data_IF_905277135162
#
_entry.id   IF_905277135162
#
_cell.length_a   1.000
_cell.length_b   1.000
_cell.length_c   1.000
_cell.angle_alpha   90.00
_cell.angle_beta   90.00
_cell.angle_gamma   90.00
#
_symmetry.space_group_name_H-M   'P 1'
#
loop_
_entity.id
_entity.type
_entity.pdbx_description
1 polymer ?
#
# COMPACT_ATOMS: atom_id res chain seq x y z
N UNK A 1 -19.82 -4.94 3.75
CA UNK A 1 -19.16 -4.53 2.41
C UNK A 1 -17.87 -6.22 3.38
N UNK A 2 -17.55 -7.01 2.35
CA UNK A 2 -16.46 -8.09 2.63
C UNK A 2 -15.38 -7.48 2.13
N UNK A 3 -14.74 -7.71 3.73
CA UNK A 3 -13.30 -7.36 2.98
C UNK A 3 -12.49 -8.54 2.48
N UNK A 4 -11.48 -8.40 1.63
CA UNK A 4 -10.80 -9.12 0.26
C UNK A 4 -9.85 -10.06 1.23
N UNK A 5 -9.69 -11.00 1.36
CA UNK A 5 -7.89 -12.22 1.84
C UNK A 5 -7.34 -11.94 1.15
N UNK A 6 -6.28 -11.72 1.62
CA UNK A 6 -4.80 -11.75 1.24
C UNK A 6 -3.39 -12.69 1.89
N UNK A 7 -2.39 -13.10 1.46
CA UNK A 7 -1.39 -13.04 2.31
C UNK A 7 -0.64 -12.07 2.27
N UNK A 8 0.31 -11.73 3.21
CA UNK A 8 1.39 -10.42 2.82
C UNK A 8 2.07 -10.97 1.55
N UNK A 9 2.79 -12.11 1.15
CA UNK A 9 3.20 -12.27 -0.22
C UNK A 9 2.32 -11.99 -1.44
N UNK A 10 0.94 -12.15 -1.08
CA UNK A 10 0.24 -11.55 -2.61
C UNK A 10 0.25 -10.15 -2.85
N UNK A 11 -0.25 -9.34 -1.59
CA UNK A 11 -0.26 -7.95 -1.49
C UNK A 11 1.37 -7.30 -2.29
N UNK A 12 2.37 -8.16 -1.31
CA UNK A 12 3.69 -7.36 -1.85
C UNK A 12 4.40 -7.81 -3.38
N UNK A 13 4.23 -9.01 -3.89
CA UNK A 13 4.50 -9.27 -5.51
C UNK A 13 2.84 -8.45 -6.22
N UNK A 14 2.29 -8.39 -5.92
CA UNK A 14 0.94 -7.55 -6.37
C UNK A 14 1.71 -6.09 -6.37
N UNK A 15 2.10 -5.01 -5.22
CA UNK A 15 3.04 -3.84 -5.55
C UNK A 15 4.43 -4.06 -5.82
N UNK A 16 4.56 -5.14 -6.04
CA UNK A 16 6.09 -5.20 -7.08
C UNK A 16 5.76 -4.79 -8.30
N UNK A 17 4.74 -6.25 -9.03
CA UNK A 17 4.65 -6.09 -10.03
C UNK A 17 4.16 -4.87 -11.20
N UNK A 18 4.20 -3.76 -10.25
CA UNK A 18 4.17 -2.29 -10.83
C UNK A 18 4.58 -1.82 -12.46
N UNK A 19 3.52 -1.55 -13.21
CA UNK A 19 3.93 -0.67 -14.01
C UNK A 19 5.17 0.16 -14.84
N UNK A 20 5.69 0.49 -13.40
CA UNK A 20 6.46 1.53 -13.37
C UNK A 20 8.38 0.98 -12.94
N UNK A 21 7.59 -0.36 -12.57
CA UNK A 21 8.80 -0.96 -11.55
C UNK A 21 9.54 -0.67 -10.58
N UNK A 22 8.44 0.73 -10.09
CA UNK A 22 9.18 1.09 -8.89
C UNK A 22 9.19 0.94 -7.43
N UNK A 23 10.42 0.89 -6.95
CA UNK A 23 10.90 0.03 -5.81
C UNK A 23 9.59 0.08 -4.59
N UNK A 24 9.53 -1.20 -3.81
CA UNK A 24 8.42 -1.52 -3.20
C UNK A 24 10.02 -1.57 -1.53
N UNK A 25 8.98 -1.17 -0.52
CA UNK A 25 9.56 -1.68 1.01
C UNK A 25 8.62 -1.72 1.30
N UNK A 26 8.73 -2.68 2.65
CA UNK A 26 8.09 -2.78 3.86
C UNK A 26 8.84 -1.78 5.21
N UNK A 27 7.73 -1.12 5.23
CA UNK A 27 7.97 -0.31 7.11
C UNK A 27 9.22 0.83 6.40
N UNK A 28 9.77 1.16 6.97
CA UNK A 28 9.92 2.97 7.28
C UNK A 28 11.40 2.41 6.07
N UNK A 29 11.24 3.50 5.49
CA UNK A 29 13.39 3.81 4.62
C UNK A 29 13.85 5.35 4.87
N UNK A 30 15.20 4.66 5.62
CA UNK A 30 15.32 5.77 6.15
C UNK A 30 16.20 6.81 5.27
N UNK A 31 16.39 6.32 4.07
CA UNK A 31 16.63 7.29 2.82
C UNK A 31 16.32 7.33 1.56
N UNK A 32 15.67 8.24 1.34
CA UNK A 32 15.10 8.88 0.07
C UNK A 32 16.15 9.60 -0.61
N UNK A 33 16.38 8.53 -2.17
CA UNK A 33 17.54 9.01 -2.43
C UNK A 33 16.95 10.05 -4.12
N UNK A 34 15.68 10.22 -4.03
CA UNK A 34 15.25 11.08 -4.72
C UNK A 34 14.36 10.10 -6.50
N UNK A 35 14.24 9.04 -5.61
CA UNK A 35 13.49 7.67 -6.49
C UNK A 35 12.48 7.83 -5.93
N UNK A 36 11.52 7.14 -7.66
CA UNK A 36 9.83 7.10 -6.50
C UNK A 36 10.18 5.09 -5.92
N UNK A 37 8.94 5.59 -4.90
CA UNK A 37 8.86 3.94 -4.19
C UNK A 37 7.42 4.59 -3.82
N UNK A 38 7.43 2.72 -3.30
CA UNK A 38 5.67 2.67 -3.16
C UNK A 38 6.32 1.98 -2.00
N UNK A 39 5.33 2.11 -0.36
CA UNK A 39 5.81 1.59 1.04
C UNK A 39 4.49 0.90 1.04
N UNK A 40 4.41 0.13 1.83
CA UNK A 40 3.53 -1.65 2.44
C UNK A 40 4.12 -0.80 4.10
N UNK A 41 2.97 -0.70 4.68
CA UNK A 41 3.50 -0.47 6.45
C UNK A 41 2.01 -1.22 6.68
N UNK A 42 2.07 -1.83 8.04
CA UNK A 42 0.97 -2.75 8.96
C UNK A 42 0.63 -2.26 9.42
N UNK A 43 -0.33 -1.09 10.17
CA UNK A 43 -0.77 -0.33 11.06
C UNK A 43 -1.20 -0.29 12.22
N UNK A 44 -2.24 -1.21 11.89
CA UNK A 44 -2.83 -2.74 13.49
C UNK A 44 -3.15 -3.80 12.67
N UNK A 45 -3.64 -4.51 14.21
CA UNK A 45 -4.34 -6.12 13.56
C UNK A 45 -5.13 -5.83 14.71
N UNK A 46 -6.40 -6.26 14.39
CA UNK A 46 -7.59 -6.35 14.61
C UNK A 46 -7.96 -8.09 14.92
N UNK A 47 -7.91 -8.44 16.27
CA UNK A 47 -7.86 -10.22 16.11
C UNK A 47 -9.52 -10.46 16.02
N UNK A 48 -9.95 -11.01 15.20
CA UNK A 48 -11.31 -11.56 14.80
C UNK A 48 -11.23 -13.35 15.25
N UNK A 49 -12.40 -13.40 16.66
CA UNK A 49 -12.54 -15.29 15.84
C UNK A 49 -13.72 -15.60 15.56
N UNK A 50 -13.04 -16.70 14.68
CA UNK A 50 -14.32 -16.79 13.74
C UNK A 50 -14.35 -18.50 14.42
N UNK A 51 -15.40 -19.38 14.31
CA UNK A 51 -15.08 -21.05 14.71
C UNK A 51 -13.88 -21.42 15.09
N UNK A 52 -13.17 -20.90 16.23
CA UNK A 52 -12.22 -21.55 16.86
C UNK A 52 -10.80 -21.58 16.26
N UNK A 53 -11.22 -20.61 14.53
CA UNK A 53 -9.79 -19.81 14.03
C UNK A 53 -9.79 -18.59 14.34
N UNK A 54 -8.16 -17.73 14.64
CA UNK A 54 -8.54 -16.57 15.02
C UNK A 54 -7.82 -16.18 13.89
N UNK A 55 -8.88 -15.05 13.29
CA UNK A 55 -8.46 -14.37 12.12
C UNK A 55 -7.92 -13.04 12.32
N UNK A 56 -6.90 -12.11 11.38
CA UNK A 56 -6.74 -11.02 11.80
C UNK A 56 -7.18 -9.91 10.83
N UNK A 57 -7.88 -8.60 10.81
CA UNK A 57 -8.33 -8.14 10.08
C UNK A 57 -7.04 -7.15 10.27
N UNK A 58 -6.25 -6.84 9.45
CA UNK A 58 -5.12 -5.92 9.38
C UNK A 58 -5.45 -4.70 9.04
N UNK A 59 -5.11 -3.47 9.13
CA UNK A 59 -5.18 -2.06 8.83
C UNK A 59 -3.68 -1.36 7.89
N UNK A 60 -3.58 -1.88 7.05
CA UNK A 60 -2.44 -2.01 5.57
C UNK A 60 -2.55 -0.27 5.21
N UNK A 61 -1.49 0.48 5.04
CA UNK A 61 -1.54 1.26 4.43
C UNK A 61 -0.33 1.36 3.60
N UNK A 62 -0.94 1.62 2.27
CA UNK A 62 0.46 1.82 0.92
C UNK A 62 0.31 3.21 0.91
N UNK A 63 1.48 3.78 0.92
CA UNK A 63 1.91 4.96 0.02
C UNK A 63 2.79 5.41 -0.82
N UNK A 64 2.26 6.09 -2.01
CA UNK A 64 3.31 6.08 -3.55
C UNK A 64 3.76 7.26 -2.77
N UNK A 65 5.19 7.52 -3.50
CA UNK A 65 5.90 9.08 -3.34
C UNK A 65 6.65 8.74 -4.99
N UNK A 66 6.05 9.59 -5.64
CA UNK A 66 7.20 9.85 -6.94
C UNK A 66 7.20 11.45 -7.38
N UNK A 67 8.39 11.64 -7.99
CA UNK A 67 9.09 12.90 -8.33
C UNK A 67 8.07 13.36 -9.48
N UNK A 68 6.95 12.54 -10.13
CA UNK A 68 6.31 13.13 -11.52
C UNK A 68 5.07 12.51 -11.15
N UNK A 69 4.28 14.16 -11.59
CA UNK A 69 2.31 13.77 -11.08
C UNK A 69 1.84 12.64 -11.81
N UNK A 70 2.65 12.48 -13.25
CA UNK A 70 2.05 11.23 -14.10
C UNK A 70 2.51 10.02 -13.58
N UNK A 71 3.47 9.60 -13.04
CA UNK A 71 3.77 8.54 -12.12
C UNK A 71 2.86 8.11 -11.01
N UNK A 72 2.44 9.33 -10.16
CA UNK A 72 1.78 8.89 -9.16
C UNK A 72 0.58 8.44 -9.41
N UNK A 73 -0.38 8.99 -11.20
CA UNK A 73 -1.29 8.85 -11.83
C UNK A 73 -1.17 7.12 -11.97
N UNK A 74 -0.31 6.46 -12.45
CA UNK A 74 -0.14 5.32 -12.93
C UNK A 74 0.13 4.26 -12.12
N UNK A 75 0.54 5.07 -11.00
CA UNK A 75 0.88 3.68 -9.68
C UNK A 75 -0.96 3.62 -8.80
N UNK A 76 -1.41 5.07 -9.15
CA UNK A 76 -2.44 4.83 -8.29
C UNK A 76 -3.35 3.93 -9.26
N UNK A 77 -3.71 4.60 -10.02
CA UNK A 77 -4.80 3.29 -11.02
C UNK A 77 -4.53 1.51 -10.91
N UNK A 78 -3.10 1.32 -10.96
CA UNK A 78 -2.71 -0.03 -10.94
C UNK A 78 -3.13 -0.30 -9.49
N UNK A 79 -2.30 0.29 -8.41
CA UNK A 79 -3.16 -0.71 -6.93
C UNK A 79 -4.48 -0.52 -7.03
N UNK A 80 -5.68 0.02 -7.38
CA UNK A 80 -7.07 0.64 -7.51
C UNK A 80 -7.35 -0.77 -8.04
N UNK A 81 -6.60 -1.68 -8.79
CA UNK A 81 -7.49 -2.84 -9.36
C UNK A 81 -6.99 -3.63 -8.45
N UNK A 82 -6.33 -3.74 -7.46
CA UNK A 82 -6.50 -4.88 -6.16
C UNK A 82 -7.44 -4.42 -5.05
N UNK A 83 -7.31 -3.30 -4.86
CA UNK A 83 -7.73 -2.47 -3.65
C UNK A 83 -8.86 -1.13 -3.99
N UNK A 84 -10.05 -1.56 -3.97
CA UNK A 84 -11.24 -0.73 -4.96
C UNK A 84 -11.36 0.35 -3.87
N UNK A 85 -10.57 1.14 -3.49
CA UNK A 85 -10.54 2.52 -2.16
C UNK A 85 -10.21 3.61 -3.25
N UNK A 86 -10.42 5.16 -2.82
CA UNK A 86 -9.55 6.11 -3.23
C UNK A 86 -8.29 6.43 -2.10
N UNK A 87 -7.55 6.60 -2.75
CA UNK A 87 -6.15 7.11 -1.92
C UNK A 87 -6.30 8.59 -1.43
N UNK A 88 -6.03 9.03 -0.41
CA UNK A 88 -5.56 10.48 0.29
C UNK A 88 -4.46 11.43 -1.05
N UNK A 89 -4.60 12.11 -1.13
CA UNK A 89 -3.55 12.88 -2.12
C UNK A 89 -2.65 14.20 -1.55
N UNK A 90 -1.20 13.91 -1.63
CA UNK A 90 -0.80 15.31 -0.72
C UNK A 90 0.49 15.45 -1.97
N UNK A 91 1.26 16.55 -1.27
CA UNK A 91 2.52 16.91 -1.78
C UNK A 91 3.26 17.52 -0.79
N UNK A 92 5.08 16.77 -0.70
CA UNK A 92 5.97 17.28 0.15
C UNK A 92 6.56 18.53 -0.43
N UNK A 93 6.26 19.18 -0.06
CA UNK A 93 7.06 20.76 -0.27
C UNK A 93 8.81 20.52 0.31
N UNK A 94 8.95 19.83 1.09
CA UNK A 94 9.89 19.73 1.50
C UNK A 94 11.29 18.59 0.83
N UNK A 95 10.71 17.67 0.27
CA UNK A 95 11.51 16.40 -0.37
C UNK A 95 10.49 16.44 -1.73
N UNK A 96 9.64 17.36 -2.34
CA UNK A 96 9.00 17.55 -3.84
C UNK A 96 8.42 16.06 -4.30
N UNK A 97 7.70 15.45 -3.78
CA UNK A 97 7.40 14.44 -3.91
C UNK A 97 5.65 14.43 -3.87
N UNK A 98 5.14 14.07 -4.81
CA UNK A 98 3.54 13.47 -4.78
C UNK A 98 3.54 12.51 -4.47
N UNK A 99 2.77 12.37 -3.64
CA UNK A 99 2.02 11.24 -2.89
C UNK A 99 0.98 10.67 -2.77
N UNK A 100 0.15 9.74 -3.09
CA UNK A 100 -0.87 9.14 -2.48
C UNK A 100 -1.26 7.88 -1.77
N UNK A 101 -1.47 8.13 -0.88
CA UNK A 101 -1.84 6.77 0.60
C UNK A 101 -3.42 6.15 0.09
N UNK A 102 -3.23 4.86 0.31
CA UNK A 102 -4.06 4.23 0.82
C UNK A 102 -3.81 3.74 2.40
N UNK A 103 -5.41 3.53 2.59
CA UNK A 103 -5.27 2.43 4.35
C UNK A 103 -6.66 2.26 3.84
N UNK A 104 -6.98 0.94 4.11
CA UNK A 104 -7.70 -0.01 4.17
C UNK A 104 -7.80 -1.33 4.92
N UNK A 105 -8.49 -2.07 5.18
CA UNK A 105 -8.56 -2.93 6.47
C UNK A 105 -8.77 -4.38 5.42
N UNK A 106 -8.05 -5.37 5.91
CA UNK A 106 -8.12 -6.80 4.74
C UNK A 106 -7.96 -7.76 5.91
N UNK A 107 -7.83 -8.96 5.54
CA UNK A 107 -7.81 -10.11 6.25
C UNK A 107 -6.27 -10.61 5.45
N UNK A 108 -5.69 -10.89 6.66
CA UNK A 108 -4.59 -11.72 6.48
C UNK A 108 -4.33 -13.22 6.97
N UNK A 109 -4.26 -13.66 5.80
CA UNK A 109 -4.57 -15.44 5.66
C UNK A 109 -3.04 -16.03 5.42
N UNK A 110 -2.33 -16.06 6.35
CA UNK A 110 -0.88 -16.99 6.64
C UNK A 110 -0.95 -18.75 7.09
#
# INVERSE_FOLDING_TARGET
MMLRSFTQKEIYEFLKANPLHTQVHIGDLEDMNGQDYIFLDYVSDIPMLRDNNADYQSVIQISVLTKDFENRKTLVDYIKQMFLIAPEYSFSTEHEYYMAQFTTGVFINE
#
